data_IF_235832935157
#
_entry.id   IF_235832935157
#
_cell.length_a   1.000
_cell.length_b   1.000
_cell.length_c   1.000
_cell.angle_alpha   90.00
_cell.angle_beta   90.00
_cell.angle_gamma   90.00
#
_symmetry.space_group_name_H-M   'P 1'
#
loop_
_entity.id
_entity.type
_entity.pdbx_description
1 polymer ?
#
# COMPACT_ATOMS: atom_id res chain seq x y z
N UNK A 1 4.19 17.27 -7.40
CA UNK A 1 3.58 15.45 -7.30
C UNK A 1 1.92 15.04 -6.60
N UNK A 2 1.89 14.63 -6.83
CA UNK A 2 0.15 14.23 -5.87
C UNK A 2 0.03 13.23 -5.74
N UNK A 3 -0.26 12.87 -3.89
CA UNK A 3 -0.54 11.64 -3.72
C UNK A 3 -1.79 11.00 -3.91
N UNK A 4 -2.11 9.55 -3.97
CA UNK A 4 -3.67 8.93 -3.93
C UNK A 4 -3.14 7.53 -3.02
N UNK A 5 -4.39 7.34 -2.54
CA UNK A 5 -5.12 6.16 -2.04
C UNK A 5 -6.51 5.62 -2.52
N UNK A 6 -6.45 4.47 -2.30
CA UNK A 6 -8.14 3.78 -2.48
C UNK A 6 -8.79 3.50 -1.52
N UNK A 7 -9.85 3.52 -0.95
CA UNK A 7 -10.70 3.08 0.40
C UNK A 7 -11.57 2.53 0.38
N UNK A 8 -12.38 1.92 0.88
CA UNK A 8 -13.24 1.18 1.19
C UNK A 8 -14.12 1.20 2.49
N UNK A 9 -15.22 0.60 2.93
CA UNK A 9 -15.58 0.65 4.03
C UNK A 9 -14.80 -0.35 5.00
N UNK A 10 -14.55 -1.33 4.68
CA UNK A 10 -13.21 -2.23 5.12
C UNK A 10 -12.34 -1.52 5.75
N UNK A 11 -11.65 -0.25 5.74
CA UNK A 11 -10.26 0.08 5.77
C UNK A 11 -10.40 1.58 6.66
N UNK A 12 -11.72 2.11 7.26
CA UNK A 12 -11.81 3.28 7.67
C UNK A 12 -11.23 3.20 8.68
N UNK A 13 -10.71 2.60 9.66
CA UNK A 13 -10.12 2.81 10.95
C UNK A 13 -8.29 2.93 10.45
N UNK A 14 -8.24 2.35 9.37
CA UNK A 14 -6.96 1.92 9.05
C UNK A 14 -6.21 3.27 8.53
N UNK A 15 -7.12 3.29 7.79
CA UNK A 15 -7.07 5.62 6.97
C UNK A 15 -7.08 6.20 7.54
N UNK A 16 -7.78 5.94 9.49
CA UNK A 16 -7.78 7.38 9.81
C UNK A 16 -6.91 7.66 10.44
N UNK A 17 -5.76 6.16 10.96
CA UNK A 17 -4.51 5.93 11.57
C UNK A 17 -3.06 6.57 10.61
N UNK A 18 -3.18 5.99 8.98
CA UNK A 18 -2.59 6.34 8.34
C UNK A 18 -2.86 7.16 7.68
N UNK A 19 -3.63 8.28 7.43
CA UNK A 19 -3.62 9.45 7.23
C UNK A 19 -3.22 10.92 7.82
N UNK A 20 -3.69 10.53 9.44
CA UNK A 20 -3.53 10.98 10.52
C UNK A 20 -1.94 11.33 10.61
N UNK A 21 -1.31 10.24 10.31
CA UNK A 21 0.10 9.94 10.56
C UNK A 21 1.11 10.84 9.41
N UNK A 22 0.46 10.04 8.38
CA UNK A 22 0.79 11.40 6.97
C UNK A 22 0.83 12.62 6.81
N UNK A 23 0.00 12.91 7.21
CA UNK A 23 -0.16 14.69 7.14
C UNK A 23 0.31 14.93 8.02
N UNK A 24 1.01 14.53 9.44
CA UNK A 24 1.64 14.59 10.65
C UNK A 24 2.89 15.60 10.13
N UNK A 25 3.38 14.79 9.23
CA UNK A 25 4.83 14.96 8.30
C UNK A 25 5.19 15.18 7.30
N UNK A 26 4.14 15.40 5.91
CA UNK A 26 4.17 15.42 4.74
C UNK A 26 2.67 16.26 4.47
N UNK A 27 3.19 17.46 3.55
CA UNK A 27 2.28 18.22 3.25
C UNK A 27 2.38 17.92 1.30
N UNK A 28 1.12 17.51 1.04
CA UNK A 28 1.08 17.06 -0.54
C UNK A 28 -0.47 17.11 -0.53
N UNK A 29 -1.14 17.42 -1.58
CA UNK A 29 -2.49 17.08 -2.30
C UNK A 29 -2.36 15.22 -2.60
N UNK A 30 -3.68 15.18 -1.81
CA UNK A 30 -4.13 13.42 -2.04
C UNK A 30 -5.37 13.85 -2.26
N UNK A 31 -5.51 12.73 -3.05
CA UNK A 31 -6.63 12.53 -3.62
C UNK A 31 -7.59 11.19 -3.00
N UNK A 32 -8.48 10.83 -2.57
CA UNK A 32 -9.11 9.69 -1.87
C UNK A 32 -9.76 9.23 -2.76
N UNK A 33 -9.80 7.81 -3.77
CA UNK A 33 -10.86 7.10 -4.35
C UNK A 33 -11.46 6.48 -3.58
N UNK A 34 -12.63 6.94 -2.96
CA UNK A 34 -13.61 6.14 -2.27
C UNK A 34 -14.56 5.46 -3.04
N UNK A 35 -14.93 4.18 -2.72
CA UNK A 35 -16.01 3.14 -3.33
C UNK A 35 -17.39 3.94 -2.91
N UNK A 36 -18.25 4.01 -3.73
CA UNK A 36 -19.51 4.68 -3.42
C UNK A 36 -20.13 3.95 -2.24
N UNK A 37 -20.45 5.19 -1.37
CA UNK A 37 -21.26 4.95 -0.45
C UNK A 37 -20.58 4.81 0.72
N UNK A 38 -19.42 5.00 0.73
CA UNK A 38 -18.57 4.90 1.84
C UNK A 38 -18.84 5.71 3.03
N UNK A 39 -18.72 5.88 4.35
CA UNK A 39 -18.68 7.40 5.11
C UNK A 39 -17.66 7.62 5.46
N UNK A 40 -16.98 8.64 4.63
CA UNK A 40 -15.71 9.32 5.24
C UNK A 40 -15.33 9.99 6.59
N UNK A 41 -16.29 10.61 7.37
CA UNK A 41 -16.50 11.56 7.77
C UNK A 41 -15.72 11.52 8.98
N UNK A 42 -15.35 10.33 9.54
CA UNK A 42 -14.01 10.26 10.64
C UNK A 42 -12.29 10.36 10.11
N UNK A 43 -12.22 10.18 8.39
CA UNK A 43 -11.02 10.11 7.50
C UNK A 43 -10.82 11.83 7.62
N UNK A 44 -11.72 12.39 6.94
CA UNK A 44 -12.21 13.51 6.84
C UNK A 44 -11.93 14.30 8.18
N UNK A 45 -11.97 13.97 9.29
CA UNK A 45 -12.24 14.63 10.88
C UNK A 45 -10.46 14.93 10.78
N UNK A 46 -10.24 14.03 10.31
CA UNK A 46 -8.21 13.83 11.10
C UNK A 46 -7.24 14.61 9.44
N UNK A 47 -7.55 14.96 8.49
CA UNK A 47 -7.16 15.37 7.70
C UNK A 47 -7.00 16.73 6.84
N UNK A 48 -6.04 17.43 6.75
CA UNK A 48 -6.25 19.19 6.48
C UNK A 48 -7.14 19.04 4.61
N UNK A 49 -8.21 19.87 4.96
CA UNK A 49 -9.41 19.69 4.19
C UNK A 49 -8.85 20.14 2.69
N UNK A 50 -7.84 21.62 3.00
CA UNK A 50 -7.56 22.27 1.84
C UNK A 50 -6.66 21.19 0.43
N UNK A 51 -6.00 20.34 1.01
CA UNK A 51 -5.27 19.56 1.20
C UNK A 51 -5.62 17.91 0.07
N UNK A 52 -7.17 17.92 0.44
CA UNK A 52 -7.88 16.28 0.09
C UNK A 52 -8.58 16.40 -0.95
N UNK A 53 -8.64 15.80 -2.03
CA UNK A 53 -9.94 15.74 -2.93
C UNK A 53 -10.19 14.15 -2.91
N UNK A 54 -11.48 14.15 -2.64
CA UNK A 54 -12.60 12.90 -2.61
C UNK A 54 -13.14 12.58 -4.30
N UNK A 55 -12.76 11.45 -4.89
CA UNK A 55 -13.55 11.19 -5.97
C UNK A 55 -14.38 9.86 -5.50
N UNK A 56 -15.84 9.94 -5.39
CA UNK A 56 -16.50 8.75 -5.47
C UNK A 56 -16.80 7.87 -6.38
N UNK A 57 -15.68 6.52 -6.44
CA UNK A 57 -16.06 5.56 -7.59
C UNK A 57 -16.98 4.51 -7.33
N UNK A 58 -17.22 3.79 -8.28
CA UNK A 58 -17.59 2.75 -8.40
C UNK A 58 -16.66 1.74 -8.56
N UNK A 59 -16.02 0.60 -7.60
CA UNK A 59 -15.07 -0.58 -7.83
C UNK A 59 -15.14 -1.34 -9.08
N UNK A 60 -14.61 -1.91 -9.66
CA UNK A 60 -14.77 -3.00 -10.56
C UNK A 60 -15.63 -4.08 -10.17
N UNK A 61 -16.28 -4.68 -10.42
CA UNK A 61 -16.96 -6.25 -9.99
C UNK A 61 -16.28 -7.08 -9.60
N UNK A 62 -16.59 -7.87 -8.92
CA UNK A 62 -15.46 -9.16 -8.48
C UNK A 62 -15.82 -10.48 -9.54
N UNK A 63 -16.43 -10.15 -10.49
CA UNK A 63 -16.64 -11.36 -11.20
C UNK A 63 -15.62 -11.65 -12.18
N UNK A 64 -14.97 -9.99 -12.36
CA UNK A 64 -13.88 -10.03 -13.32
C UNK A 64 -12.97 -10.56 -12.51
N UNK A 65 -12.58 -11.06 -11.40
CA UNK A 65 -11.36 -11.37 -10.70
C UNK A 65 -11.41 -12.70 -10.29
N UNK A 66 -13.03 -13.46 -10.54
CA UNK A 66 -13.13 -14.36 -10.13
C UNK A 66 -11.72 -15.75 -10.47
N UNK A 67 -11.01 -15.97 -10.93
CA UNK A 67 -10.16 -16.84 -11.68
C UNK A 67 -8.25 -16.43 -11.11
N UNK A 68 -8.44 -14.77 -10.65
CA UNK A 68 -7.55 -14.58 -10.35
C UNK A 68 -6.70 -15.43 -9.32
N UNK A 69 -5.79 -15.72 -8.92
CA UNK A 69 -4.48 -16.49 -8.11
C UNK A 69 -4.73 -17.68 -7.73
N UNK A 70 -6.02 -18.32 -8.41
CA UNK A 70 -6.19 -19.42 -8.35
C UNK A 70 -6.66 -19.89 -6.82
N UNK A 71 -6.15 -20.99 -6.19
CA UNK A 71 -6.21 -20.78 -5.13
C UNK A 71 -4.88 -20.56 -3.78
N UNK A 72 -4.09 -19.76 -4.78
CA UNK A 72 -3.17 -19.21 -4.49
C UNK A 72 -2.89 -17.81 -3.84
N UNK A 73 -3.68 -16.88 -4.04
CA UNK A 73 -4.18 -15.24 -3.62
C UNK A 73 -3.62 -15.13 -2.51
N UNK A 74 -2.80 -14.30 -2.40
CA UNK A 74 -2.17 -13.83 -1.07
C UNK A 74 -3.14 -12.35 -0.05
N UNK A 75 -3.57 -12.14 -1.24
CA UNK A 75 -4.62 -10.63 -0.78
C UNK A 75 -6.19 -12.00 -0.71
N UNK A 76 -6.63 -11.29 -0.28
CA UNK A 76 -8.45 -11.45 0.24
C UNK A 76 -8.88 -11.43 -0.79
N UNK A 77 -9.79 -11.84 -1.59
CA UNK A 77 -10.11 -12.00 -3.36
C UNK A 77 -11.25 -10.81 -2.79
N UNK A 78 -11.94 -10.20 -1.60
CA UNK A 78 -12.62 -9.23 -1.88
C UNK A 78 -11.89 -7.41 -2.06
N UNK A 79 -10.43 -8.25 -1.47
CA UNK A 79 -9.92 -6.97 -1.86
C UNK A 79 -9.31 -6.49 -3.50
N UNK A 80 -9.47 -7.25 -4.08
CA UNK A 80 -9.13 -7.26 -5.65
C UNK A 80 -9.51 -6.54 -6.50
N UNK A 81 -10.74 -5.58 -6.43
CA UNK A 81 -11.66 -4.33 -6.80
C UNK A 81 -11.02 -3.25 -6.35
N UNK A 82 -10.77 -3.17 -5.17
CA UNK A 82 -9.93 -2.26 -5.16
C UNK A 82 -8.15 -2.17 -5.34
N UNK A 83 -7.96 -3.25 -5.91
CA UNK A 83 -6.36 -3.11 -6.25
C UNK A 83 -6.65 -2.58 -7.68
N UNK A 84 -7.76 -3.18 -8.68
CA UNK A 84 -7.96 -2.75 -9.56
C UNK A 84 -8.29 -1.30 -9.56
N UNK A 85 -9.15 -0.73 -8.74
CA UNK A 85 -9.33 0.41 -8.72
C UNK A 85 -8.25 1.33 -8.05
N UNK A 86 -7.07 1.14 -7.77
CA UNK A 86 -6.16 1.55 -7.66
C UNK A 86 -4.94 1.33 -9.12
N UNK A 87 -4.82 0.56 -9.64
CA UNK A 87 -4.30 0.62 -10.85
C UNK A 87 -5.01 1.81 -11.96
N UNK A 88 -6.28 1.71 -11.82
CA UNK A 88 -6.77 2.97 -13.01
C UNK A 88 -6.76 4.20 -12.34
N UNK A 89 -6.79 4.46 -11.09
CA UNK A 89 -6.91 5.64 -10.38
C UNK A 89 -5.17 6.03 -10.52
N UNK A 90 -4.16 5.22 -10.74
CA UNK A 90 -2.79 5.52 -11.18
C UNK A 90 -2.78 6.08 -12.44
N UNK A 91 -3.72 5.32 -13.18
CA UNK A 91 -3.54 5.93 -14.96
C UNK A 91 -4.56 7.41 -14.86
N UNK A 92 -5.19 7.84 -13.89
CA UNK A 92 -6.26 9.04 -14.13
C UNK A 92 -5.02 10.12 -13.50
N UNK A 93 -4.53 9.81 -12.25
CA UNK A 93 -3.80 10.86 -11.56
C UNK A 93 -2.57 11.51 -12.19
N UNK A 94 -1.91 10.11 -13.54
CA UNK A 94 -1.03 10.46 -13.77
C UNK A 94 -0.94 11.47 -14.79
N UNK A 95 -2.03 11.35 -15.20
CA UNK A 95 -2.34 12.34 -16.23
C UNK A 95 -2.44 13.87 -15.82
N UNK A 96 -2.53 14.28 -14.45
CA UNK A 96 -2.80 15.43 -13.65
C UNK A 96 -1.39 15.93 -13.02
N UNK A 97 -0.38 15.23 -12.84
CA UNK A 97 1.22 15.27 -12.34
C UNK A 97 1.88 14.60 -12.91
N UNK A 98 3.50 15.10 -12.87
CA UNK A 98 4.79 14.51 -13.49
C UNK A 98 4.78 12.87 -12.70
N UNK A 99 4.57 13.12 -11.71
CA UNK A 99 4.64 12.44 -10.44
C UNK A 99 4.01 11.64 -9.21
N UNK A 100 3.71 10.85 -9.72
CA UNK A 100 2.40 10.04 -8.43
C UNK A 100 3.15 9.84 -7.39
N UNK A 101 2.68 9.55 -6.39
CA UNK A 101 3.05 8.86 -5.24
C UNK A 101 1.57 7.84 -4.27
N UNK A 102 1.86 6.87 -4.25
CA UNK A 102 0.48 5.83 -4.00
C UNK A 102 1.07 5.04 -2.64
N UNK A 103 0.48 4.49 -2.24
CA UNK A 103 0.47 4.50 -0.73
C UNK A 103 -0.34 3.04 -0.26
N UNK A 104 -0.11 2.32 0.82
CA UNK A 104 -1.05 1.06 1.18
C UNK A 104 -1.69 2.01 2.79
N UNK A 105 -3.13 1.86 2.96
CA UNK A 105 -3.47 2.32 4.39
C UNK A 105 -3.22 1.36 5.50
N UNK A 106 -2.73 0.31 5.32
CA UNK A 106 -2.36 -0.67 6.51
C UNK A 106 -0.61 -0.27 6.69
N UNK A 107 -0.50 1.24 6.71
CA UNK A 107 1.01 1.98 6.92
C UNK A 107 0.73 2.60 7.97
N UNK A 108 2.40 3.09 8.70
CA UNK A 108 2.34 4.10 9.56
C UNK A 108 3.38 5.36 9.07
N UNK A 109 3.43 6.17 8.93
CA UNK A 109 4.16 7.20 8.88
C UNK A 109 4.97 7.44 9.80
N UNK A 110 6.45 7.86 9.72
CA UNK A 110 7.02 8.12 11.18
C UNK A 110 8.00 9.12 11.02
N UNK A 111 8.04 10.07 9.51
CA UNK A 111 8.69 10.57 9.10
C UNK A 111 8.53 11.07 7.90
N UNK A 112 9.03 12.42 7.34
CA UNK A 112 8.72 13.35 6.50
C UNK A 112 9.53 12.52 5.21
N UNK A 113 8.79 11.50 4.05
CA UNK A 113 9.15 10.88 2.69
C UNK A 113 8.55 11.78 1.70
N UNK A 114 7.82 13.01 1.67
CA UNK A 114 7.41 13.44 0.50
C UNK A 114 8.83 14.52 -0.13
N UNK A 115 9.36 15.34 0.67
CA UNK A 115 10.24 15.86 0.21
C UNK A 115 11.78 15.19 -0.33
N UNK A 116 12.07 13.98 0.58
CA UNK A 116 12.77 12.98 0.21
C UNK A 116 12.85 12.48 -1.33
N UNK A 117 11.37 12.21 -1.36
CA UNK A 117 11.16 11.46 -2.65
C UNK A 117 11.30 12.49 -3.89
N UNK A 118 10.65 13.75 -3.66
CA UNK A 118 11.01 15.03 -4.63
C UNK A 118 12.43 14.97 -4.80
N UNK A 119 13.21 15.24 -4.31
CA UNK A 119 14.80 15.24 -4.24
C UNK A 119 15.09 14.21 -5.29
N UNK A 120 14.87 12.64 -4.59
CA UNK A 120 15.14 12.11 -5.29
C UNK A 120 14.85 11.50 -6.97
N UNK A 121 13.45 11.92 -6.85
CA UNK A 121 12.84 11.90 -8.22
C UNK A 121 12.95 12.68 -8.98
N UNK A 122 13.47 14.12 -8.98
CA UNK A 122 14.48 15.16 -9.61
C UNK A 122 15.45 14.59 -9.96
N UNK A 123 16.24 13.75 -9.98
CA UNK A 123 17.85 13.48 -10.67
C UNK A 123 17.06 12.21 -11.42
N UNK A 124 16.09 11.96 -11.68
CA UNK A 124 15.75 10.66 -12.82
C UNK A 124 14.61 11.60 -13.76
N UNK A 125 15.02 11.11 -15.07
CA UNK A 125 13.88 11.54 -16.30
C UNK A 125 12.68 10.74 -16.44
N UNK A 126 12.76 9.67 -15.81
CA UNK A 126 11.46 8.39 -15.68
C UNK A 126 12.23 7.45 -15.09
N UNK A 127 10.51 6.71 -14.47
CA UNK A 127 10.88 5.61 -14.02
C UNK A 127 9.84 5.44 -12.85
N UNK A 128 9.77 3.95 -11.97
CA UNK A 128 9.19 4.09 -10.93
C UNK A 128 10.08 3.63 -9.52
N UNK A 129 9.55 3.92 -8.43
CA UNK A 129 10.22 4.35 -7.52
C UNK A 129 9.76 3.48 -6.45
N UNK A 130 10.62 2.25 -5.88
CA UNK A 130 10.32 1.44 -4.51
C UNK A 130 11.05 0.30 -3.99
N UNK A 131 10.84 -0.12 -2.74
CA UNK A 131 11.45 -0.85 -2.21
C UNK A 131 11.23 -2.28 -2.17
N UNK A 132 12.74 -2.89 -2.66
CA UNK A 132 12.45 -4.48 -2.48
C UNK A 132 12.14 -5.07 -2.01
N UNK A 133 11.12 -5.91 -2.22
CA UNK A 133 11.02 -7.24 -1.10
C UNK A 133 11.88 -8.66 -1.64
N UNK A 134 13.16 -8.57 -1.68
CA UNK A 134 13.76 -9.54 -2.19
C UNK A 134 14.02 -11.06 -1.52
N UNK A 135 14.19 -11.15 -0.07
CA UNK A 135 14.29 -12.56 -0.19
C UNK A 135 13.24 -13.84 0.21
N UNK A 136 11.74 -13.13 0.30
CA UNK A 136 10.57 -13.70 0.43
C UNK A 136 9.96 -14.40 -0.72
N UNK A 137 10.02 -13.58 -1.80
CA UNK A 137 10.02 -13.46 -3.22
C UNK A 137 10.95 -14.75 -3.92
N UNK A 138 11.83 -14.82 -3.96
CA UNK A 138 12.79 -16.00 -4.45
C UNK A 138 12.62 -17.60 -3.90
N UNK A 139 11.85 -17.34 -2.77
CA UNK A 139 11.32 -18.96 -1.80
C UNK A 139 9.96 -18.89 -2.59
N UNK A 140 9.18 -17.94 -3.37
CA UNK A 140 7.68 -18.23 -3.44
C UNK A 140 7.63 -18.25 -4.59
N UNK A 141 8.11 -17.40 -5.80
CA UNK A 141 8.62 -17.49 -7.10
C UNK A 141 9.01 -18.81 -7.50
N UNK A 142 10.07 -19.88 -6.91
CA UNK A 142 10.60 -20.77 -6.93
C UNK A 142 9.38 -21.84 -6.92
N UNK A 143 8.48 -21.78 -5.79
CA UNK A 143 7.49 -23.07 -5.70
C UNK A 143 6.30 -22.56 -6.78
N UNK A 144 6.06 -21.46 -7.14
CA UNK A 144 4.85 -20.90 -8.05
C UNK A 144 5.01 -21.36 -9.63
N UNK A 145 6.33 -21.65 -10.19
CA UNK A 145 6.87 -21.31 -11.22
C UNK A 145 6.46 -19.91 -12.29
N UNK A 146 6.43 -19.23 -11.20
CA UNK A 146 6.25 -17.88 -11.68
C UNK A 146 7.45 -16.81 -11.89
N UNK A 147 8.69 -17.53 -12.48
CA UNK A 147 9.72 -17.16 -13.01
C UNK A 147 9.96 -16.28 -14.56
N UNK A 148 8.97 -16.94 -15.06
CA UNK A 148 8.90 -16.48 -15.99
C UNK A 148 8.31 -15.40 -16.54
N UNK A 149 7.27 -15.29 -15.48
CA UNK A 149 6.23 -13.66 -15.34
C UNK A 149 6.90 -12.67 -14.71
N UNK A 150 8.33 -12.91 -13.46
CA UNK A 150 8.76 -12.06 -12.95
C UNK A 150 9.97 -12.14 -12.84
N UNK A 151 10.85 -12.25 -13.82
CA UNK A 151 12.21 -12.22 -13.81
C UNK A 151 12.95 -10.95 -14.22
N UNK A 152 12.62 -10.20 -12.54
CA UNK A 152 13.38 -9.14 -12.81
C UNK A 152 14.02 -8.86 -12.12
N UNK A 153 15.40 -8.11 -11.72
CA UNK A 153 16.01 -7.64 -10.80
C UNK A 153 15.68 -7.03 -9.32
N UNK A 154 14.74 -6.39 -9.80
CA UNK A 154 14.38 -5.55 -8.66
C UNK A 154 12.64 -5.88 -8.59
N UNK A 155 12.19 -6.11 -7.15
CA UNK A 155 10.30 -6.62 -6.94
C UNK A 155 10.07 -5.78 -5.99
N UNK A 156 9.29 -4.85 -6.73
CA UNK A 156 9.02 -3.22 -5.25
C UNK A 156 7.54 -3.71 -5.07
N UNK A 157 7.58 -3.99 -3.02
CA UNK A 157 6.31 -3.82 -2.56
C UNK A 157 5.78 -2.98 -3.01
N UNK A 158 4.14 -2.78 -2.89
CA UNK A 158 3.58 -2.02 -3.63
C UNK A 158 3.08 -0.82 -2.36
N UNK A 159 3.28 -1.19 -1.15
CA UNK A 159 3.20 -0.04 -0.18
C UNK A 159 2.94 1.32 0.39
N UNK A 160 4.35 1.21 -0.76
CA UNK A 160 4.64 2.62 -1.08
C UNK A 160 5.72 2.95 -2.61
N UNK A 161 4.96 3.31 -3.72
CA UNK A 161 5.52 3.38 -4.36
C UNK A 161 5.63 5.21 -5.22
N UNK A 162 6.70 5.28 -5.69
CA UNK A 162 6.44 6.86 -6.94
C UNK A 162 6.51 6.31 -8.16
N UNK A 163 6.25 7.08 -9.05
CA UNK A 163 5.82 6.94 -10.10
C UNK A 163 5.90 8.14 -11.19
N UNK A 164 6.90 8.31 -11.93
CA UNK A 164 7.64 9.20 -12.63
C UNK A 164 7.30 8.76 -14.06
N UNK A 165 6.68 8.40 -14.84
CA UNK A 165 6.26 7.51 -15.88
C UNK A 165 4.61 7.71 -16.56
N UNK A 166 4.75 7.31 -17.82
CA UNK A 166 3.65 7.30 -18.57
C UNK A 166 2.99 6.02 -18.29
N UNK A 167 1.88 6.36 -17.81
CA UNK A 167 0.43 5.33 -17.21
C UNK A 167 -0.79 5.18 -18.12
N UNK A 168 -0.54 5.69 -19.26
CA UNK A 168 -1.50 6.15 -20.73
C UNK A 168 -1.94 4.59 -21.18
N UNK A 169 -3.14 4.04 -20.84
CA UNK A 169 -4.07 2.79 -21.44
C UNK A 169 -3.49 1.77 -20.30
N UNK A 170 -2.73 2.14 -19.00
CA UNK A 170 -2.30 1.16 -17.61
C UNK A 170 -3.54 0.21 -17.23
N UNK A 171 -4.66 0.78 -16.93
CA UNK A 171 -5.68 -0.24 -16.69
C UNK A 171 -6.15 -1.16 -17.62
N UNK A 172 -5.75 -0.97 -19.00
CA UNK A 172 -6.51 -1.45 -19.82
C UNK A 172 -5.63 -2.89 -19.93
N UNK A 173 -4.03 -2.55 -20.02
CA UNK A 173 -2.63 -3.80 -20.01
C UNK A 173 -3.32 -4.67 -19.17
N UNK A 174 -3.34 -3.61 -17.64
CA UNK A 174 -3.62 -4.50 -16.03
C UNK A 174 -4.65 -5.81 -16.70
N UNK A 175 -6.04 -5.45 -16.86
CA UNK A 175 -6.73 -6.01 -17.16
C UNK A 175 -6.66 -7.17 -18.20
N UNK A 176 -6.15 -6.85 -19.45
CA UNK A 176 -5.56 -7.90 -20.42
C UNK A 176 -4.40 -9.22 -19.80
N UNK A 177 -3.48 -8.23 -18.51
CA UNK A 177 -2.68 -9.31 -17.92
C UNK A 177 -3.37 -10.07 -17.52
N UNK A 178 -4.41 -9.42 -16.31
CA UNK A 178 -5.45 -10.41 -15.91
C UNK A 178 -5.67 -11.57 -16.26
N UNK A 179 -6.16 -11.64 -17.34
CA UNK A 179 -6.79 -12.17 -18.38
C UNK A 179 -6.23 -13.54 -18.74
N UNK A 180 -4.89 -13.26 -18.90
CA UNK A 180 -3.98 -13.97 -20.02
C UNK A 180 -3.06 -14.90 -18.58
N UNK A 181 -2.69 -13.64 -17.48
CA UNK A 181 -2.02 -14.59 -16.72
C UNK A 181 -2.11 -14.52 -14.77
N UNK A 182 -3.33 -13.89 -14.76
CA UNK A 182 -3.81 -13.66 -13.43
C UNK A 182 -3.90 -15.21 -12.52
N UNK A 183 -4.71 -16.06 -13.12
CA UNK A 183 -4.53 -17.36 -12.63
C UNK A 183 -3.12 -17.68 -11.68
N UNK A 184 -1.92 -17.23 -12.10
CA UNK A 184 -0.59 -17.50 -11.92
C UNK A 184 -0.20 -16.64 -11.16
N UNK A 185 -1.33 -14.66 -10.66
CA UNK A 185 -0.59 -13.51 -10.26
C UNK A 185 -1.01 -14.13 -8.62
N UNK A 186 -0.16 -13.58 -8.10
CA UNK A 186 0.26 -13.50 -6.16
C UNK A 186 -0.80 -12.42 -5.25
N UNK A 187 0.34 -11.31 -5.95
CA UNK A 187 -0.39 -10.01 -5.73
C UNK A 187 -0.43 -9.27 -6.93
N UNK A 188 -1.74 -9.17 -7.37
CA UNK A 188 -2.16 -8.87 -8.74
C UNK A 188 -1.47 -7.37 -9.55
N UNK A 189 -1.66 -6.90 -8.51
CA UNK A 189 -0.58 -5.30 -8.65
C UNK A 189 0.13 -5.15 -8.48
N UNK A 190 1.01 -5.59 -7.49
CA UNK A 190 2.26 -5.89 -7.40
C UNK A 190 2.92 -6.54 -8.15
N UNK A 191 2.37 -7.87 -8.69
CA UNK A 191 3.05 -8.70 -9.92
C UNK A 191 2.93 -7.60 -11.14
N UNK A 192 1.57 -7.13 -11.45
CA UNK A 192 1.92 -6.48 -13.01
C UNK A 192 2.34 -5.31 -12.83
N UNK A 193 2.70 -4.38 -11.66
CA UNK A 193 3.61 -3.06 -11.64
C UNK A 193 5.14 -3.12 -12.20
N UNK A 194 5.34 -4.48 -11.08
CA UNK A 194 6.74 -5.35 -11.01
C UNK A 194 7.62 -5.36 -12.57
N UNK A 195 6.16 -5.91 -13.51
CA UNK A 195 6.42 -6.82 -15.26
C UNK A 195 6.31 -5.69 -15.91
N UNK A 196 5.45 -4.50 -15.81
CA UNK A 196 5.03 -3.65 -16.64
C UNK A 196 6.19 -2.57 -16.58
N UNK A 197 6.37 -2.22 -15.80
CA UNK A 197 7.68 -0.84 -15.61
C UNK A 197 8.97 -1.75 -15.77
N UNK A 198 9.85 -1.16 -16.99
CA UNK A 198 11.12 -1.97 -16.67
C UNK A 198 11.81 -1.10 -16.09
N UNK A 199 12.19 0.58 -15.94
CA UNK A 199 13.35 1.22 -14.94
C UNK A 199 12.46 1.58 -13.96
N UNK A 200 13.40 1.20 -13.02
CA UNK A 200 13.26 0.54 -11.61
C UNK A 200 14.17 1.88 -10.76
N UNK A 201 14.18 2.55 -9.95
CA UNK A 201 14.91 2.73 -8.85
C UNK A 201 14.56 2.35 -7.83
N UNK A 202 15.58 1.94 -7.01
CA UNK A 202 15.66 1.29 -5.64
C UNK A 202 15.64 2.34 -4.31
N UNK A 203 14.29 2.06 -3.47
CA UNK A 203 14.60 3.51 -2.44
C UNK A 203 15.04 2.44 -1.72
N UNK A 204 15.96 3.05 -0.25
CA UNK A 204 16.04 2.61 1.27
C UNK A 204 14.94 2.37 1.55
N UNK A 205 14.81 0.82 2.23
CA UNK A 205 14.09 0.11 3.41
C UNK A 205 13.41 0.73 4.19
N UNK A 206 13.92 2.48 4.51
CA UNK A 206 12.94 2.94 5.35
C UNK A 206 12.07 3.72 5.05
N UNK A 207 12.00 4.13 3.66
CA UNK A 207 10.79 4.80 3.17
C UNK A 207 9.54 3.63 3.35
N UNK A 208 9.45 2.06 2.91
CA UNK A 208 8.79 1.02 3.21
C UNK A 208 9.21 -0.42 4.14
N UNK A 209 8.87 0.30 5.29
CA UNK A 209 10.37 -0.76 6.17
C UNK A 209 8.88 -1.76 6.50
N UNK A 210 9.31 -3.42 6.14
CA UNK A 210 8.26 -4.22 6.44
C UNK A 210 9.13 -5.40 6.91
N UNK A 211 8.69 -6.16 8.25
CA UNK A 211 9.41 -6.87 9.01
C UNK A 211 10.07 -8.03 8.63
N UNK A 212 10.08 -8.58 7.40
CA UNK A 212 10.28 -9.61 6.98
C UNK A 212 12.28 -8.92 6.10
N UNK A 213 12.07 -7.87 5.90
CA UNK A 213 13.86 -6.71 5.24
C UNK A 213 14.44 -7.20 6.52
N UNK A 214 16.01 -7.52 6.23
CA UNK A 214 16.96 -7.18 6.52
C UNK A 214 17.20 -6.04 7.54
N UNK A 215 17.67 -5.83 9.06
CA UNK A 215 17.59 -4.76 9.76
C UNK A 215 16.34 -4.00 10.24
N UNK A 216 14.91 -4.62 10.15
CA UNK A 216 13.64 -4.35 10.29
C UNK A 216 13.76 -3.57 11.94
N UNK A 217 14.11 -3.64 13.00
CA UNK A 217 14.64 -3.65 14.13
C UNK A 217 15.19 -2.65 14.22
N UNK A 218 16.59 -2.68 13.40
CA UNK A 218 17.30 -1.24 13.95
C UNK A 218 17.19 -0.41 12.88
N UNK A 219 16.20 -0.51 12.23
CA UNK A 219 15.78 0.49 11.34
C UNK A 219 15.19 1.50 11.83
N UNK A 220 15.86 2.96 11.32
CA UNK A 220 14.74 3.98 11.39
C UNK A 220 13.67 4.57 10.12
N UNK A 221 12.57 3.65 10.64
CA UNK A 221 11.89 3.89 9.26
C UNK A 221 10.86 5.10 9.21
N UNK A 222 10.70 5.66 8.04
CA UNK A 222 9.68 6.64 7.43
C UNK A 222 8.70 6.76 7.70
N UNK A 223 8.43 5.10 7.17
CA UNK A 223 7.22 4.14 6.83
C UNK A 223 6.97 2.91 7.46
N UNK A 224 6.42 2.73 8.06
CA UNK A 224 5.84 1.00 8.70
C UNK A 224 5.04 0.89 7.65
N UNK A 225 4.93 -0.66 6.63
CA UNK A 225 4.18 -1.22 6.74
C UNK A 225 3.71 -2.60 6.96
N UNK A 226 2.88 -2.84 7.51
CA UNK A 226 1.80 -3.65 8.01
C UNK A 226 1.57 -4.92 7.18
N UNK A 227 2.31 -5.63 6.87
CA UNK A 227 1.77 -6.82 5.78
C UNK A 227 0.98 -7.94 6.20
N UNK A 228 0.23 -9.19 6.07
CA UNK A 228 -0.37 -9.75 6.19
C UNK A 228 -0.78 -10.06 7.29
N UNK A 229 -0.12 -11.53 7.80
CA UNK A 229 -1.23 -11.43 9.37
C UNK A 229 -0.15 -10.85 10.93
N UNK A 230 0.67 -10.34 10.41
CA UNK A 230 1.41 -9.45 11.67
C UNK A 230 0.98 -8.02 11.45
N UNK A 231 -0.32 -7.75 11.42
CA UNK A 231 -0.93 -6.43 11.50
C UNK A 231 -1.67 -5.96 13.18
N UNK A 232 -1.89 -5.07 13.70
CA UNK A 232 -2.04 -4.92 15.03
C UNK A 232 -3.42 -5.35 15.52
N UNK A 233 -3.95 -5.21 14.51
CA UNK A 233 -6.17 -5.03 14.60
C UNK A 233 -5.99 -6.45 13.99
N UNK A 234 -5.05 -7.17 14.12
CA UNK A 234 -5.65 -8.95 13.37
C UNK A 234 -5.92 -9.47 14.23
N UNK A 235 -7.60 -10.78 14.40
CA UNK A 235 -7.65 -11.41 15.32
C UNK A 235 -6.80 -12.29 15.89
N UNK A 236 -6.00 -12.83 15.01
CA UNK A 236 -4.75 -13.69 15.22
C UNK A 236 -3.34 -13.18 15.14
N UNK A 237 -2.76 -13.63 16.13
CA UNK A 237 -1.09 -13.19 16.47
C UNK A 237 -0.28 -13.90 15.36
N UNK A 238 0.71 -13.53 14.48
CA UNK A 238 1.47 -15.00 14.69
C UNK A 238 3.04 -14.28 15.26
N UNK A 239 3.64 -15.72 15.82
CA UNK A 239 4.75 -15.78 16.40
C UNK A 239 6.31 -15.20 16.35
N UNK A 240 6.18 -14.11 14.72
CA UNK A 240 7.44 -13.24 14.58
C UNK A 240 7.47 -12.77 15.00
N UNK A 241 8.45 -12.44 16.08
CA UNK A 241 8.68 -10.83 17.09
C UNK A 241 9.14 -10.05 16.48
N UNK A 242 10.05 -9.98 14.78
CA UNK A 242 10.12 -8.98 14.35
C UNK A 242 9.16 -8.42 14.03
N UNK A 243 7.95 -8.84 13.60
CA UNK A 243 6.68 -8.06 13.07
C UNK A 243 6.27 -6.96 14.29
N UNK A 244 6.74 -7.07 15.72
CA UNK A 244 5.90 -6.48 16.72
C UNK A 244 6.67 -5.22 16.98
N UNK A 245 8.04 -4.85 16.50
CA UNK A 245 8.86 -4.15 16.74
C UNK A 245 8.31 -2.39 16.94
N UNK A 246 7.11 -2.50 15.89
CA UNK A 246 6.82 -0.88 15.80
C UNK A 246 5.09 -1.00 15.97
N UNK A 247 4.77 -2.07 16.32
CA UNK A 247 3.00 -2.08 17.21
C UNK A 247 2.91 -0.84 18.22
N UNK A 248 4.10 -1.06 19.24
CA UNK A 248 3.40 0.24 20.05
C UNK A 248 3.82 1.44 19.65
N UNK A 249 4.27 2.16 18.39
CA UNK A 249 4.12 3.09 17.52
C UNK A 249 3.09 3.14 16.95
N UNK A 250 2.45 2.05 16.46
CA UNK A 250 0.72 2.09 15.89
C UNK A 250 -0.38 2.48 17.12
N UNK A 251 -0.56 1.67 18.00
CA UNK A 251 -0.74 2.36 19.54
C UNK A 251 -1.00 3.37 19.78
N UNK A 252 0.47 4.08 19.85
CA UNK A 252 0.29 5.40 20.20
C UNK A 252 0.07 6.52 19.16
N UNK A 253 -0.36 6.07 17.65
CA UNK A 253 -0.66 6.45 16.75
C UNK A 253 -2.53 6.42 16.97
N UNK A 254 -2.87 4.94 17.04
CA UNK A 254 -4.11 4.95 17.71
C UNK A 254 -4.90 6.04 18.68
N UNK A 255 -4.39 5.83 19.63
CA UNK A 255 -4.50 6.92 21.16
C UNK A 255 -4.46 8.38 20.41
N UNK A 256 -3.66 8.64 19.57
CA UNK A 256 -4.01 10.27 19.43
C UNK A 256 -5.24 10.65 18.50
N UNK A 257 -5.72 9.60 17.74
CA UNK A 257 -7.17 9.57 17.25
C UNK A 257 -8.55 8.55 17.55
N UNK A 258 -8.23 8.56 18.76
CA UNK A 258 -9.11 7.36 19.18
C UNK A 258 -10.24 8.16 19.33
N UNK A 259 -11.12 9.03 19.36
CA UNK A 259 -12.71 9.51 18.72
C UNK A 259 -12.78 9.24 17.86
N UNK A 260 -12.08 8.86 16.61
CA UNK A 260 -12.69 8.94 15.43
C UNK A 260 -12.33 7.45 14.88
N UNK A 261 -11.71 6.77 15.93
CA UNK A 261 -12.09 4.80 15.80
C UNK A 261 -12.86 4.04 16.43
N UNK A 262 -13.40 3.35 15.61
CA UNK A 262 -14.26 2.06 16.12
C UNK A 262 -13.63 1.75 17.70
N UNK A 263 -14.77 1.71 18.91
CA UNK A 263 -13.41 0.99 19.88
C UNK A 263 -13.40 -0.59 20.00
N UNK A 264 -13.83 -1.26 19.01
CA UNK A 264 -13.67 -2.67 19.14
C UNK A 264 -12.17 -2.68 18.15
N UNK A 265 -11.76 -1.61 17.13
CA UNK A 265 -10.92 -2.05 16.49
C UNK A 265 -9.47 -1.38 17.57
N UNK A 266 -9.95 -0.10 18.26
CA UNK A 266 -9.03 -0.06 19.29
C UNK A 266 -8.61 -0.87 20.60
N UNK A 267 -9.75 -1.08 20.98
CA UNK A 267 -9.48 -2.54 22.04
C UNK A 267 -8.92 -3.34 21.11
N UNK A 268 -8.75 -4.13 20.37
CA UNK A 268 -8.37 -4.99 19.85
C UNK A 268 -6.79 -4.84 19.66
N UNK A 269 -6.54 -4.05 18.93
CA UNK A 269 -4.98 -3.21 18.59
C UNK A 269 -4.42 -3.23 20.13
N UNK A 270 -5.08 -2.59 20.95
CA UNK A 270 -4.41 -2.18 23.01
C UNK A 270 -4.24 -3.55 23.30
N UNK A 271 -5.06 -4.64 23.21
CA UNK A 271 -5.27 -6.12 23.43
C UNK A 271 -3.90 -6.78 23.13
N UNK A 272 -3.60 -6.94 21.40
CA UNK A 272 -2.56 -7.38 20.94
C UNK A 272 -1.10 -6.53 21.00
N UNK A 273 -1.39 -5.69 21.15
CA UNK A 273 0.12 -4.66 21.58
C UNK A 273 0.69 -5.27 23.40
N UNK A 274 -0.38 -5.38 24.26
CA UNK A 274 -0.07 -6.14 25.18
C UNK A 274 0.81 -7.66 25.36
N UNK A 275 -0.06 -8.16 24.40
CA UNK A 275 0.09 -9.78 24.94
C UNK A 275 2.16 -9.89 24.05
N UNK A 276 2.44 -8.92 23.18
CA UNK A 276 3.42 -9.08 22.40
C UNK A 276 4.53 -8.30 23.58
N UNK A 277 4.54 -7.57 24.57
CA UNK A 277 5.53 -6.98 25.58
C UNK A 277 5.59 -8.42 26.21
#
# INVERSE_FOLDING_TARGET
>A
MKAFVVLDDGYINQAVVSLSSFFKYNRIELIIYAQKGTDLSRVLAVVPEELVEVRYVSFPPHELFATVGGNRLMVHRSAVPAIAQRIKALEEVSAETDCVLNFDLDTLFLGSVVPLLEDITAEHKSGIFGVSERENRDKWMKQMKLKEIVNTPLYFNTGLMCYKADCTGLYDKFIRTLEQHGYFMYCPEQDFVNLHFKKKHQLSGEFNAIWFNPGYKEMAPLMVHYLSMEKPWNRFIYLDFRAYAYWQKYLSACERVESYLDQEFLERVRSNVRRVK
#
